data_IF_708689724673
#
_entry.id   IF_708689724673
#
_cell.length_a   1.000
_cell.length_b   1.000
_cell.length_c   1.000
_cell.angle_alpha   90.00
_cell.angle_beta   90.00
_cell.angle_gamma   90.00
#
_symmetry.space_group_name_H-M   'P 1'
#
loop_
_entity.id
_entity.type
_entity.pdbx_description
1 polymer ?
#
# COMPACT_ATOMS: atom_id res chain seq x y z
N UNK A 1 3.16 -8.71 -8.97
CA UNK A 1 3.91 -8.57 -8.31
C UNK A 1 4.28 -10.53 -7.80
N UNK A 2 5.34 -10.17 -7.29
CA UNK A 2 5.30 -11.60 -6.22
C UNK A 2 5.48 -11.73 -4.71
N UNK A 3 5.32 -13.13 -4.86
CA UNK A 3 4.70 -13.62 -3.49
C UNK A 3 4.94 -12.65 -2.54
N UNK A 4 6.39 -12.76 -2.17
CA UNK A 4 7.20 -11.86 -1.21
C UNK A 4 6.47 -10.36 -1.04
N UNK A 5 6.53 -9.79 -1.98
CA UNK A 5 5.90 -8.19 -2.26
C UNK A 5 4.34 -8.07 -1.85
N UNK A 6 3.44 -9.35 -2.20
CA UNK A 6 2.16 -9.26 -2.54
C UNK A 6 1.28 -9.46 -0.43
N UNK A 7 2.56 -10.50 -0.09
CA UNK A 7 2.76 -10.69 1.69
C UNK A 7 2.60 -9.09 2.02
N UNK A 8 3.96 -8.46 2.02
CA UNK A 8 4.41 -7.40 2.25
C UNK A 8 3.49 -5.78 2.45
N UNK A 9 2.95 -6.09 1.37
CA UNK A 9 1.65 -4.96 0.80
C UNK A 9 0.10 -5.04 1.35
N UNK A 10 0.21 -6.71 1.97
CA UNK A 10 -0.96 -7.24 2.36
C UNK A 10 -0.89 -7.06 3.73
N UNK A 11 0.22 -7.13 4.49
CA UNK A 11 0.56 -6.71 5.78
C UNK A 11 0.43 -4.99 5.85
N UNK A 12 0.59 -4.53 5.20
CA UNK A 12 0.48 -2.65 5.19
C UNK A 12 -0.79 -2.47 5.58
N UNK A 13 -1.69 -3.63 4.30
CA UNK A 13 -3.03 -3.40 4.30
C UNK A 13 -3.54 -3.40 5.72
N UNK A 14 -2.84 -4.22 6.34
CA UNK A 14 -3.74 -4.90 7.96
C UNK A 14 -3.05 -4.30 9.02
N UNK A 15 -2.15 -3.74 8.98
CA UNK A 15 -1.76 -2.64 9.88
C UNK A 15 -1.89 -1.44 9.61
N UNK A 16 -2.54 -0.69 8.36
CA UNK A 16 -3.07 0.68 8.72
C UNK A 16 -4.94 0.32 7.62
N UNK A 17 -5.52 -0.22 9.00
CA UNK A 17 -6.98 -0.39 7.80
C UNK A 17 -7.46 0.94 7.61
N UNK A 18 -8.31 0.92 6.71
CA UNK A 18 -8.97 2.53 6.23
C UNK A 18 -10.65 2.21 6.27
N UNK A 19 -11.27 2.68 7.43
CA UNK A 19 -12.69 2.18 7.59
C UNK A 19 -13.49 3.51 7.27
N UNK A 20 -14.45 3.15 6.66
CA UNK A 20 -15.51 4.33 6.43
C UNK A 20 -15.91 4.84 7.48
N UNK A 21 -16.49 4.64 8.68
CA UNK A 21 -16.77 5.17 9.93
C UNK A 21 -15.96 5.56 10.77
N UNK A 22 -15.02 5.73 10.51
CA UNK A 22 -13.79 6.48 11.22
C UNK A 22 -14.21 7.96 10.96
N UNK A 23 -13.52 8.96 11.74
CA UNK A 23 -13.76 10.18 11.70
C UNK A 23 -12.59 10.53 10.64
N UNK A 24 -12.74 11.85 9.90
CA UNK A 24 -11.76 12.01 9.09
C UNK A 24 -10.52 12.28 9.03
N UNK A 25 -9.93 12.88 10.02
CA UNK A 25 -8.88 12.94 10.96
C UNK A 25 -7.97 11.39 10.88
N UNK A 26 -8.55 10.32 11.57
CA UNK A 26 -8.23 9.16 11.58
C UNK A 26 -8.05 8.54 9.98
N UNK A 27 -8.81 8.12 9.17
CA UNK A 27 -8.80 8.19 7.88
C UNK A 27 -7.63 8.63 7.01
N UNK A 28 -7.17 9.84 7.66
CA UNK A 28 -5.88 10.39 7.04
C UNK A 28 -4.66 10.03 7.43
N UNK A 29 -4.78 10.00 8.71
CA UNK A 29 -3.67 9.82 8.96
C UNK A 29 -3.50 7.78 8.62
N UNK A 30 -4.63 7.02 8.76
CA UNK A 30 -4.21 5.54 8.16
C UNK A 30 -3.75 5.16 6.81
N UNK A 31 -4.63 6.05 6.00
CA UNK A 31 -4.09 6.56 4.20
C UNK A 31 -2.27 6.76 4.00
N UNK A 32 -2.21 8.03 5.12
CA UNK A 32 -0.49 8.46 4.75
C UNK A 32 0.36 7.03 5.61
N UNK A 33 -0.16 6.90 6.32
CA UNK A 33 1.04 5.79 7.05
C UNK A 33 0.79 4.46 5.86
N UNK A 34 -0.01 4.20 5.28
CA UNK A 34 -0.08 2.97 4.67
C UNK A 34 0.59 3.55 3.37
N UNK A 35 0.27 4.99 2.98
CA UNK A 35 0.85 4.94 1.63
C UNK A 35 2.78 5.44 2.06
N UNK A 36 3.19 5.66 3.17
CA UNK A 36 4.53 5.59 3.43
C UNK A 36 5.49 3.97 3.65
N UNK A 37 4.35 3.13 3.55
CA UNK A 37 4.87 1.72 3.79
C UNK A 37 5.06 1.04 2.49
N UNK A 38 3.77 1.49 1.89
CA UNK A 38 3.76 1.20 0.37
C UNK A 38 4.92 1.64 -0.35
N UNK A 39 5.24 2.93 0.01
CA UNK A 39 6.74 3.58 -0.47
C UNK A 39 7.92 3.18 0.00
N UNK A 40 8.28 2.38 1.07
CA UNK A 40 9.08 1.63 1.62
C UNK A 40 9.20 0.66 0.43
N UNK A 41 8.39 -0.38 0.47
CA UNK A 41 8.26 -1.49 -0.36
C UNK A 41 8.53 -1.22 -1.57
N UNK A 42 8.36 -0.19 -2.08
CA UNK A 42 8.41 0.16 -3.73
C UNK A 42 9.86 0.67 -3.71
N UNK A 43 10.34 1.06 -2.53
CA UNK A 43 11.59 1.42 -2.41
C UNK A 43 12.40 0.21 -2.87
N UNK A 44 12.42 -0.91 -1.66
CA UNK A 44 13.04 -2.07 -1.61
C UNK A 44 12.94 -2.89 -3.31
N UNK A 45 12.00 -3.00 -3.56
CA UNK A 45 11.56 -3.37 -5.32
C UNK A 45 12.85 -2.30 -5.86
N UNK A 46 12.42 -1.59 -5.76
CA UNK A 46 13.57 -0.55 -7.08
C UNK A 46 15.29 -0.84 -6.95
N UNK A 47 15.71 -1.40 -5.61
CA UNK A 47 17.13 -1.86 -4.85
C UNK A 47 17.23 -3.36 -5.33
N UNK A 48 15.96 -3.71 -5.72
CA UNK A 48 16.22 -5.52 -6.11
C UNK A 48 16.04 -5.64 -7.52
N UNK A 49 16.05 -4.58 -8.26
CA UNK A 49 15.83 -4.02 -9.53
C UNK A 49 14.84 -4.83 -10.34
N UNK A 50 13.00 -4.91 -9.17
CA UNK A 50 12.28 -5.26 -9.57
C UNK A 50 11.22 -4.61 -10.14
N UNK A 51 11.61 -4.19 -11.15
CA UNK A 51 10.77 -2.74 -11.98
C UNK A 51 9.07 -3.70 -11.81
N UNK A 52 8.66 -4.61 -12.40
CA UNK A 52 7.67 -4.95 -12.41
C UNK A 52 6.44 -4.87 -11.05
N UNK A 53 6.78 -5.37 -9.93
CA UNK A 53 6.44 -5.07 -8.59
C UNK A 53 6.79 -3.83 -7.88
N UNK A 54 7.64 -2.40 -8.77
CA UNK A 54 7.43 -1.10 -7.86
C UNK A 54 6.64 -0.38 -9.06
N UNK A 55 6.21 -0.67 -10.16
CA UNK A 55 5.81 -0.09 -11.39
C UNK A 55 3.36 -0.82 -10.54
N UNK A 56 3.60 -1.77 -9.84
CA UNK A 56 2.48 -2.09 -9.61
C UNK A 56 1.90 -1.70 -8.11
N UNK A 57 3.03 -1.20 -7.42
CA UNK A 57 2.91 -0.53 -5.67
C UNK A 57 2.90 0.99 -6.49
N UNK A 58 3.31 1.55 -6.95
CA UNK A 58 2.89 2.75 -7.58
C UNK A 58 1.80 3.09 -7.98
N UNK A 59 0.63 2.02 -8.91
CA UNK A 59 -0.53 2.11 -9.29
C UNK A 59 -1.39 2.10 -7.82
N UNK A 60 -1.18 1.08 -7.22
CA UNK A 60 -1.44 1.09 -5.37
C UNK A 60 -1.82 2.63 -4.62
N UNK A 61 -0.60 3.25 -4.34
CA UNK A 61 -0.29 4.28 -3.92
C UNK A 61 -1.08 5.65 -4.62
N UNK A 62 -1.08 5.55 -5.96
CA UNK A 62 -1.57 6.67 -6.71
C UNK A 62 -3.80 6.07 -6.10
N UNK A 63 -4.16 4.65 -6.37
CA UNK A 63 -5.37 4.97 -6.16
C UNK A 63 -5.69 4.99 -4.66
N UNK A 64 -4.08 4.91 -3.44
CA UNK A 64 -4.97 5.59 -2.57
C UNK A 64 -5.05 7.20 -2.18
N UNK A 65 -4.02 7.57 -3.33
CA UNK A 65 -4.29 9.17 -3.05
C UNK A 65 -5.76 9.84 -3.57
N UNK A 66 -5.90 9.29 -4.76
CA UNK A 66 -7.39 9.04 -5.24
C UNK A 66 -8.32 9.00 -4.39
N UNK A 67 -7.94 8.80 -3.18
CA UNK A 67 -8.97 8.78 -1.83
C UNK A 67 -9.74 6.87 -1.73
N UNK A 68 -8.92 6.05 -2.74
CA UNK A 68 -9.36 4.81 -2.68
C UNK A 68 -9.39 3.96 -1.49
N UNK A 69 -10.14 2.90 -1.32
CA UNK A 69 -9.70 1.78 -0.17
C UNK A 69 -9.03 0.82 -0.98
N UNK A 70 -7.85 0.24 -0.73
CA UNK A 70 -7.21 -1.00 -0.96
C UNK A 70 -7.53 -2.19 0.04
N UNK A 71 -8.14 -3.28 -0.84
CA UNK A 71 -8.34 -4.63 0.02
C UNK A 71 -7.04 -5.55 -0.36
N UNK A 72 -7.11 -6.39 0.23
CA UNK A 72 -5.44 -7.05 0.62
C UNK A 72 -5.80 -8.05 -0.70
N UNK A 73 -4.53 -8.22 -1.50
CA UNK A 73 -4.41 -8.93 -2.90
C UNK A 73 -4.50 -10.63 -2.76
N UNK A 74 -4.87 -11.37 -3.76
CA UNK A 74 -4.64 -12.54 -3.83
C UNK A 74 -3.30 -12.77 -4.24
N UNK A 75 -2.77 -14.16 -3.64
CA UNK A 75 -1.82 -14.49 -3.37
C UNK A 75 -1.39 -15.57 -4.11
#
# INVERSE_FOLDING_TARGET
MTKDTTRKVNAAIGWYPIHDTDRQGVQQTARKRLRASLQLIADDCCDENNEGDFEEIALLIKYLDDGKKLKPLPL
#
